data_IF_597648348447
#
_entry.id   IF_597648348447
#
_cell.length_a   1.000
_cell.length_b   1.000
_cell.length_c   1.000
_cell.angle_alpha   90.00
_cell.angle_beta   90.00
_cell.angle_gamma   90.00
#
_symmetry.space_group_name_H-M   'P 1'
#
loop_
_entity.id
_entity.type
_entity.pdbx_description
1 polymer ?
#
# COMPACT_ATOMS: atom_id res chain seq x y z
N UNK A 1 -19.74 -1.91 15.04
CA UNK A 1 -18.64 -2.28 15.85
C UNK A 1 -18.34 -1.29 16.80
N UNK A 2 -17.66 -2.19 18.24
CA UNK A 2 -17.23 -1.54 19.36
C UNK A 2 -15.84 -0.82 19.00
N UNK A 3 -15.32 -0.07 20.01
CA UNK A 3 -14.66 0.58 19.85
C UNK A 3 -12.90 -0.31 20.12
N UNK A 4 -11.87 -0.05 19.14
CA UNK A 4 -10.95 -0.76 19.07
C UNK A 4 -10.29 -0.64 20.47
N UNK A 5 -9.72 0.70 20.97
CA UNK A 5 -9.29 1.19 22.05
C UNK A 5 -10.47 1.99 23.16
N UNK A 6 -10.65 1.89 24.43
CA UNK A 6 -11.17 2.66 25.02
C UNK A 6 -10.50 3.20 26.28
N UNK A 7 -10.71 4.33 26.21
CA UNK A 7 -9.99 5.30 27.09
C UNK A 7 -10.48 6.25 28.12
N UNK A 8 -9.90 7.00 29.63
CA UNK A 8 -10.55 7.97 30.15
C UNK A 8 -10.93 9.24 28.83
N UNK A 9 -11.85 9.92 29.51
CA UNK A 9 -12.36 10.67 28.90
C UNK A 9 -11.18 11.90 28.88
N UNK A 10 -11.12 12.35 27.83
CA UNK A 10 -9.85 13.26 27.73
C UNK A 10 -8.89 12.93 26.97
N UNK A 11 -8.56 11.57 27.06
CA UNK A 11 -7.42 11.08 26.80
C UNK A 11 -6.97 10.35 25.61
N UNK A 12 -7.88 10.33 24.42
CA UNK A 12 -7.90 9.66 23.13
C UNK A 12 -6.92 10.16 22.04
N UNK A 13 -6.82 11.69 22.31
CA UNK A 13 -5.40 12.19 21.15
C UNK A 13 -4.32 11.09 21.65
N UNK A 14 -3.91 11.42 22.94
CA UNK A 14 -2.42 10.78 23.65
C UNK A 14 -2.25 9.55 23.38
N UNK A 15 -3.25 8.57 23.45
CA UNK A 15 -3.32 7.35 23.35
C UNK A 15 -3.61 6.98 21.53
N UNK A 16 -4.15 7.70 20.68
CA UNK A 16 -3.67 8.15 18.98
C UNK A 16 -2.39 7.97 19.26
N UNK A 17 -2.05 8.91 19.58
CA UNK A 17 -0.79 9.41 19.10
C UNK A 17 0.43 8.17 19.23
N UNK A 18 0.52 7.57 21.03
CA UNK A 18 1.06 6.33 20.97
C UNK A 18 0.68 5.70 20.02
N UNK A 19 -0.64 5.22 19.44
CA UNK A 19 -0.73 3.95 18.15
C UNK A 19 0.16 4.22 17.38
N UNK A 20 -0.40 5.57 16.94
CA UNK A 20 0.60 6.18 15.69
C UNK A 20 2.04 6.12 15.81
N UNK A 21 2.66 6.24 17.06
CA UNK A 21 3.91 6.19 16.97
C UNK A 21 4.50 4.65 16.25
N UNK A 22 3.54 3.85 17.21
CA UNK A 22 3.65 2.64 17.03
C UNK A 22 3.95 1.71 15.83
N UNK A 23 2.37 2.32 14.98
CA UNK A 23 2.53 1.67 13.77
C UNK A 23 3.39 2.65 12.89
N UNK A 24 3.94 3.70 12.85
CA UNK A 24 5.15 4.51 11.96
C UNK A 24 6.57 3.03 12.30
N UNK A 25 6.57 3.01 13.25
CA UNK A 25 7.41 1.84 13.06
C UNK A 25 7.82 0.64 12.66
N UNK A 26 6.75 0.34 11.67
CA UNK A 26 6.07 -0.79 10.90
C UNK A 26 7.06 -0.40 9.55
N UNK A 27 6.92 -1.50 8.68
CA UNK A 27 7.17 -1.20 7.39
C UNK A 27 6.07 -0.82 6.38
N UNK A 28 6.23 0.78 5.74
CA UNK A 28 5.30 1.19 5.29
C UNK A 28 4.44 0.78 3.97
N UNK A 29 5.05 -0.30 3.58
CA UNK A 29 4.57 -1.14 2.19
C UNK A 29 3.93 -2.30 2.55
N UNK A 30 4.59 -2.75 3.98
CA UNK A 30 3.59 -3.93 4.38
C UNK A 30 2.45 -3.33 4.93
N UNK A 31 2.54 -2.39 5.68
CA UNK A 31 1.06 -1.47 6.40
C UNK A 31 0.01 -1.21 5.06
N UNK A 32 0.50 -0.65 4.16
CA UNK A 32 -0.39 -0.31 2.59
C UNK A 32 -0.91 -1.76 2.56
N UNK A 33 0.23 -2.01 2.00
CA UNK A 33 -0.60 -3.73 1.48
C UNK A 33 -1.44 -4.32 2.16
N UNK A 34 -1.42 -4.70 3.65
CA UNK A 34 -2.58 -5.34 4.61
C UNK A 34 -3.52 -4.36 4.73
N UNK A 35 -3.46 -3.34 4.71
CA UNK A 35 -4.54 -2.14 4.98
C UNK A 35 -5.73 -2.38 3.11
N UNK A 36 -4.77 -2.40 2.11
CA UNK A 36 -5.42 -2.91 0.68
C UNK A 36 -5.82 -4.45 0.75
N UNK A 37 -5.64 -5.13 1.35
CA UNK A 37 -5.99 -6.58 1.46
C UNK A 37 -7.16 -6.88 2.14
N UNK A 38 -7.20 -6.36 3.19
CA UNK A 38 -8.59 -6.11 3.79
C UNK A 38 -9.71 -5.53 3.14
N UNK A 39 -9.83 -4.01 2.87
CA UNK A 39 -10.57 -3.18 1.48
C UNK A 39 -10.94 -4.50 0.62
N UNK A 40 -9.93 -4.78 0.04
CA UNK A 40 -10.64 -6.24 -0.87
C UNK A 40 -11.49 -7.24 -0.03
N UNK A 41 -11.14 -7.50 0.94
CA UNK A 41 -11.97 -8.64 1.40
C UNK A 41 -13.05 -8.22 2.02
N UNK A 42 -13.26 -6.92 2.57
CA UNK A 42 -14.38 -6.31 2.54
C UNK A 42 -15.51 -5.70 2.03
N UNK A 43 -15.03 -5.76 0.69
CA UNK A 43 -15.79 -5.32 -0.74
C UNK A 43 -15.51 -3.72 -0.47
N UNK A 44 -14.49 -3.17 0.28
CA UNK A 44 -14.41 -1.72 -0.12
C UNK A 44 -13.55 -1.35 -0.90
N UNK A 45 -13.93 -0.60 -1.78
CA UNK A 45 -13.11 -0.12 -3.07
C UNK A 45 -11.89 -0.99 -3.58
N UNK A 46 -12.83 -2.70 -3.76
CA UNK A 46 -11.94 -3.98 -4.34
C UNK A 46 -11.32 -3.17 -5.72
N UNK A 47 -11.92 -2.50 -6.48
CA UNK A 47 -11.40 -2.94 -7.63
C UNK A 47 -9.81 -1.64 -7.40
N UNK A 48 -10.07 -0.59 -7.07
CA UNK A 48 -9.00 0.53 -6.58
C UNK A 48 -7.63 -0.39 -6.01
N UNK A 49 -8.42 -1.17 -4.85
CA UNK A 49 -7.87 -1.72 -4.13
C UNK A 49 -6.37 -2.44 -4.59
N UNK A 50 -7.03 -3.52 -5.42
CA UNK A 50 -6.56 -4.56 -6.19
C UNK A 50 -5.77 -3.86 -7.31
N UNK A 51 -6.36 -3.10 -7.94
CA UNK A 51 -4.85 -2.53 -8.72
C UNK A 51 -4.13 -1.82 -8.23
N UNK A 52 -4.26 -1.03 -7.04
CA UNK A 52 -2.83 -0.40 -6.17
C UNK A 52 -1.66 -1.15 -5.73
N UNK A 53 -2.18 -2.97 -5.23
CA UNK A 53 -1.64 -3.82 -4.82
C UNK A 53 -0.72 -4.38 -6.81
N UNK A 54 -1.45 -4.25 -7.26
CA UNK A 54 -0.98 -4.71 -8.51
C UNK A 54 0.19 -4.27 -9.30
N UNK A 55 -0.55 -3.06 -8.96
CA UNK A 55 0.78 -2.17 -9.72
C UNK A 55 1.89 -1.66 -9.35
N UNK A 56 1.96 -1.80 -7.58
CA UNK A 56 3.29 -2.04 -7.09
C UNK A 56 3.82 -3.16 -7.24
N UNK A 57 3.06 -4.33 -7.12
CA UNK A 57 4.37 -5.34 -7.72
C UNK A 57 5.00 -4.90 -9.54
N UNK A 58 3.90 -4.74 -10.06
CA UNK A 58 4.71 -4.51 -11.77
C UNK A 58 5.23 -3.13 -11.10
N UNK A 59 5.67 -1.87 -10.53
CA UNK A 59 6.55 -1.29 -10.34
C UNK A 59 7.59 -1.77 -9.99
N UNK A 60 8.21 -2.97 -9.80
CA UNK A 60 9.53 -3.26 -9.31
C UNK A 60 10.17 -4.48 -10.25
N UNK A 61 9.32 -4.55 -11.48
CA UNK A 61 9.93 -5.63 -12.07
C UNK A 61 10.66 -5.05 -13.03
N UNK A 62 11.41 -5.58 -13.59
CA UNK A 62 12.57 -5.20 -14.66
C UNK A 62 12.10 -4.71 -15.71
N UNK A 63 10.92 -5.61 -15.84
CA UNK A 63 10.11 -5.13 -17.44
C UNK A 63 9.13 -3.63 -17.27
N UNK A 64 9.01 -3.18 -16.03
CA UNK A 64 8.10 -1.61 -15.90
C UNK A 64 9.66 -0.94 -16.55
N UNK A 65 11.08 -0.81 -15.68
CA UNK A 65 12.12 -0.30 -15.90
C UNK A 65 12.47 -0.68 -17.50
N UNK A 66 12.07 -1.66 -18.06
CA UNK A 66 12.61 -1.96 -19.47
C UNK A 66 12.09 -1.20 -20.46
N UNK A 67 10.53 -0.74 -20.32
CA UNK A 67 9.38 -0.03 -20.83
C UNK A 67 9.62 1.47 -20.79
N UNK A 68 9.91 2.12 -19.56
CA UNK A 68 9.84 3.21 -19.10
C UNK A 68 11.20 3.98 -19.69
N UNK A 69 12.23 2.87 -19.68
CA UNK A 69 13.82 3.36 -20.14
C UNK A 69 13.44 3.66 -21.71
N UNK A 70 12.78 2.70 -22.30
CA UNK A 70 13.06 2.58 -23.87
C UNK A 70 11.97 3.55 -24.21
N UNK A 71 10.43 4.14 -23.65
CA UNK A 71 9.70 5.02 -23.56
C UNK A 71 10.32 6.67 -23.71
N UNK A 72 11.19 6.76 -22.96
CA UNK A 72 12.06 7.78 -22.85
C UNK A 72 13.21 8.26 -23.98
N UNK A 73 13.54 6.96 -24.70
CA UNK A 73 14.35 6.80 -25.66
C UNK A 73 14.02 7.10 -27.06
N UNK A 74 12.37 6.78 -27.44
CA UNK A 74 11.42 6.47 -28.71
C UNK A 74 12.08 4.98 -29.24
N UNK A 75 12.50 4.09 -28.36
CA UNK A 75 12.89 2.86 -28.67
C UNK A 75 11.71 1.41 -28.25
N UNK A 76 11.78 0.67 -29.04
CA UNK A 76 11.05 -0.46 -28.59
C UNK A 76 11.67 -1.27 -27.12
N UNK A 77 11.08 -1.39 -26.87
CA UNK A 77 11.30 -2.59 -25.25
C UNK A 77 11.61 -3.35 -25.53
N UNK A 78 12.40 -4.35 -24.36
CA UNK A 78 12.49 -5.81 -25.16
C UNK A 78 12.11 -6.42 -23.94
N UNK A 79 10.89 -7.15 -23.58
CA UNK A 79 10.64 -7.14 -22.06
C UNK A 79 10.95 -9.09 -22.08
N UNK A 80 11.27 -9.35 -20.74
CA UNK A 80 11.62 -10.55 -20.39
C UNK A 80 10.72 -11.62 -19.38
N UNK A 81 9.70 -10.95 -18.86
CA UNK A 81 8.70 -11.21 -17.66
C UNK A 81 9.58 -11.30 -16.19
N UNK A 82 10.18 -10.69 -15.97
CA UNK A 82 11.08 -10.20 -14.73
C UNK A 82 11.11 -8.52 -14.34
#
# INVERSE_FOLDING_TARGET
ALPICVVETGKALDEAKAWAGKIAERGPLATEAAKLMIAVAEGEESAAATEALASGFIARTGDLKAGVGSFKTKQKPVFSRS
#
